data_IF_305072513444
#
_entry.id   IF_305072513444
#
_cell.length_a   1.000
_cell.length_b   1.000
_cell.length_c   1.000
_cell.angle_alpha   90.00
_cell.angle_beta   90.00
_cell.angle_gamma   90.00
#
_symmetry.space_group_name_H-M   'P 1'
#
loop_
_entity.id
_entity.type
_entity.pdbx_description
1 polymer ?
#
# COMPACT_ATOMS: atom_id res chain seq x y z
N UNK A 1 30.36 -17.45 23.22
CA UNK A 1 29.82 -17.45 25.13
C UNK A 1 28.67 -17.74 24.93
N UNK A 2 27.37 -17.04 24.47
CA UNK A 2 26.20 -17.19 24.57
C UNK A 2 25.34 -18.67 24.30
N UNK A 3 25.21 -19.41 23.44
CA UNK A 3 24.86 -20.37 22.91
C UNK A 3 25.78 -21.52 23.56
N UNK A 4 27.01 -21.08 23.90
CA UNK A 4 27.46 -22.50 24.90
C UNK A 4 27.00 -22.72 26.10
N UNK A 5 26.75 -21.28 26.74
CA UNK A 5 25.54 -20.94 28.07
C UNK A 5 24.65 -21.03 28.19
N UNK A 6 24.09 -21.92 27.16
CA UNK A 6 22.32 -21.96 27.00
C UNK A 6 21.70 -20.42 27.01
N UNK A 7 22.35 -19.54 26.87
CA UNK A 7 21.75 -17.92 27.14
C UNK A 7 21.15 -17.41 25.51
N UNK A 8 19.90 -17.26 25.64
CA UNK A 8 19.53 -16.97 24.41
C UNK A 8 20.28 -15.21 24.17
N UNK A 9 20.58 -14.41 23.38
CA UNK A 9 20.93 -13.33 23.20
C UNK A 9 19.63 -12.38 22.45
N UNK A 10 18.81 -12.82 21.80
CA UNK A 10 17.76 -12.44 21.52
C UNK A 10 16.94 -11.91 22.35
N UNK A 11 16.29 -10.55 22.19
CA UNK A 11 15.25 -10.04 22.50
C UNK A 11 14.21 -9.73 21.39
N UNK A 12 13.55 -10.68 21.43
CA UNK A 12 12.19 -10.59 20.72
C UNK A 12 11.50 -9.46 20.01
N UNK A 13 11.19 -8.73 21.59
CA UNK A 13 10.61 -6.83 21.40
C UNK A 13 11.39 -6.09 20.67
N UNK A 14 12.78 -6.17 20.74
CA UNK A 14 13.83 -5.39 20.38
C UNK A 14 14.08 -5.87 18.92
N UNK A 15 13.66 -7.04 18.43
CA UNK A 15 13.82 -7.34 17.37
C UNK A 15 12.74 -6.87 16.17
N UNK A 16 11.43 -6.93 16.44
CA UNK A 16 9.98 -6.73 16.29
C UNK A 16 10.12 -4.98 15.84
N UNK A 17 10.53 -4.46 17.27
CA UNK A 17 10.45 -2.79 17.00
C UNK A 17 11.88 -2.14 15.73
N UNK A 18 12.62 -2.75 15.72
CA UNK A 18 13.45 -2.42 14.86
C UNK A 18 13.35 -2.99 13.82
N UNK A 19 12.52 -4.15 13.19
CA UNK A 19 12.17 -4.48 11.96
C UNK A 19 11.03 -3.83 11.67
N UNK A 20 10.15 -2.80 12.28
CA UNK A 20 9.43 -2.22 11.97
C UNK A 20 9.87 -1.18 12.21
N UNK A 21 11.10 -0.48 12.04
CA UNK A 21 11.60 1.27 12.08
C UNK A 21 12.30 0.91 10.23
N UNK A 22 13.09 -0.14 10.17
CA UNK A 22 13.59 -0.36 9.14
C UNK A 22 12.29 -0.67 7.78
N UNK A 23 11.39 -0.95 8.06
CA UNK A 23 10.23 -1.10 7.12
C UNK A 23 9.33 0.05 6.78
N UNK A 24 9.36 1.16 8.05
CA UNK A 24 9.32 2.27 7.90
C UNK A 24 10.12 3.23 7.00
N UNK A 25 11.14 3.15 7.23
CA UNK A 25 12.12 3.82 6.39
C UNK A 25 11.94 3.31 5.14
N UNK A 26 11.97 2.03 5.10
CA UNK A 26 12.10 1.65 3.72
C UNK A 26 10.31 2.14 2.98
N UNK A 27 9.85 2.79 3.66
CA UNK A 27 8.52 3.57 3.34
C UNK A 27 7.38 2.06 3.02
N UNK A 28 7.76 0.79 3.96
CA UNK A 28 6.29 -0.02 3.54
C UNK A 28 5.05 -0.01 3.71
N UNK A 29 4.79 1.41 5.22
CA UNK A 29 3.42 1.85 5.67
C UNK A 29 2.76 2.78 4.83
N UNK A 30 3.42 3.72 4.04
CA UNK A 30 3.39 4.99 3.66
C UNK A 30 2.03 4.14 2.83
N UNK A 31 1.15 5.34 2.08
CA UNK A 31 0.10 5.41 1.20
C UNK A 31 1.12 5.05 0.16
N UNK A 32 0.06 3.80 -0.47
CA UNK A 32 0.79 2.85 -2.22
C UNK A 32 0.03 4.18 -2.46
N UNK A 33 1.79 4.65 -3.59
CA UNK A 33 1.10 5.54 -4.74
C UNK A 33 0.48 4.64 -5.44
N UNK A 34 -0.36 5.17 -6.47
CA UNK A 34 -1.02 4.99 -7.55
C UNK A 34 -0.10 4.75 -8.76
N UNK A 35 0.40 3.62 -9.38
CA UNK A 35 1.48 3.52 -10.50
C UNK A 35 1.46 4.50 -11.28
N UNK A 36 1.92 5.37 -11.36
CA UNK A 36 1.56 6.87 -12.46
C UNK A 36 2.66 5.84 -13.66
N UNK A 37 1.97 4.85 -14.17
CA UNK A 37 2.09 4.54 -15.61
C UNK A 37 0.95 5.04 -16.73
N UNK A 38 1.00 6.21 -16.64
CA UNK A 38 0.92 7.10 -17.72
C UNK A 38 1.74 7.53 -18.49
N UNK A 39 1.85 7.84 -19.93
CA UNK A 39 3.05 8.50 -20.36
C UNK A 39 2.65 9.89 -20.59
N UNK A 40 2.60 10.71 -19.90
CA UNK A 40 1.52 11.86 -20.11
C UNK A 40 2.19 12.98 -18.55
N UNK A 41 2.79 12.54 -17.25
CA UNK A 41 3.79 13.07 -16.41
C UNK A 41 5.17 14.00 -17.13
N UNK A 42 5.14 14.36 -18.10
CA UNK A 42 6.67 14.48 -18.89
C UNK A 42 5.99 15.49 -19.54
N UNK A 43 5.04 16.59 -20.14
CA UNK A 43 5.21 18.28 -20.44
C UNK A 43 4.08 18.53 -19.61
N UNK A 44 4.34 19.27 -18.82
CA UNK A 44 3.81 20.63 -18.50
C UNK A 44 4.78 21.77 -19.10
N UNK A 45 4.49 21.62 -20.74
CA UNK A 45 5.04 23.10 -21.24
C UNK A 45 4.93 24.18 -20.53
N UNK A 46 5.96 24.96 -20.47
CA UNK A 46 6.11 26.18 -19.96
C UNK A 46 4.89 27.34 -20.31
N UNK A 47 4.42 28.47 -20.15
CA UNK A 47 3.82 29.24 -20.57
C UNK A 47 4.40 30.35 -21.34
N UNK A 48 4.56 30.37 -22.28
CA UNK A 48 4.90 31.12 -23.46
C UNK A 48 3.83 31.60 -23.69
N UNK A 49 3.93 33.05 -23.90
CA UNK A 49 3.22 34.21 -24.56
C UNK A 49 1.77 34.50 -24.83
N UNK A 50 0.82 34.63 -24.21
CA UNK A 50 -0.15 35.26 -24.38
C UNK A 50 -0.89 36.33 -25.03
N UNK A 51 -0.03 36.91 -25.83
CA UNK A 51 -0.26 37.92 -26.80
C UNK A 51 -1.31 38.18 -27.70
N UNK A 52 -1.62 36.98 -28.44
CA UNK A 52 -2.08 36.93 -29.46
C UNK A 52 -3.26 36.09 -30.13
N UNK A 53 -4.62 36.06 -30.20
CA UNK A 53 -5.64 35.11 -30.43
C UNK A 53 -6.39 34.35 -29.33
N UNK A 54 -7.32 34.92 -28.83
CA UNK A 54 -8.38 34.83 -27.60
C UNK A 54 -9.48 33.87 -28.96
N UNK A 55 -9.60 34.20 -30.24
CA UNK A 55 -10.44 33.19 -30.91
C UNK A 55 -10.07 32.15 -31.30
N UNK A 56 -8.92 32.11 -31.58
CA UNK A 56 -8.04 30.62 -31.75
C UNK A 56 -8.02 29.66 -30.83
N UNK A 57 -7.97 30.23 -29.58
CA UNK A 57 -7.66 29.73 -28.30
C UNK A 57 -9.28 29.47 -28.05
N UNK A 58 -10.60 29.67 -28.03
CA UNK A 58 -11.89 29.42 -27.91
C UNK A 58 -12.38 28.70 -29.24
N UNK A 59 -11.57 28.60 -30.48
CA UNK A 59 -12.41 27.87 -31.43
C UNK A 59 -11.24 26.08 -31.22
N UNK A 60 -10.20 26.33 -30.69
CA UNK A 60 -9.75 25.13 -29.79
C UNK A 60 -10.31 24.48 -28.46
N UNK A 61 -10.72 25.32 -27.79
CA UNK A 61 -11.36 24.74 -26.74
C UNK A 61 -13.48 24.08 -27.44
N UNK A 62 -13.52 24.58 -28.39
CA UNK A 62 -15.05 24.21 -28.57
C UNK A 62 -14.51 22.84 -29.39
N UNK A 63 -13.35 22.69 -30.27
CA UNK A 63 -13.61 21.72 -30.63
C UNK A 63 -12.64 20.44 -29.69
N UNK A 64 -12.48 20.47 -28.75
CA UNK A 64 -11.81 19.81 -27.51
C UNK A 64 -13.01 19.17 -26.82
N UNK A 65 -13.35 20.16 -26.40
CA UNK A 65 -15.52 20.05 -25.80
C UNK A 65 -16.17 19.00 -26.62
N UNK A 66 -16.31 19.31 -28.26
CA UNK A 66 -16.71 18.55 -28.95
C UNK A 66 -16.37 17.12 -29.43
N UNK A 67 -15.19 17.00 -28.92
CA UNK A 67 -14.35 15.34 -29.18
C UNK A 67 -14.53 14.48 -27.83
N UNK A 68 -14.65 15.64 -27.09
CA UNK A 68 -14.34 15.21 -25.47
C UNK A 68 -16.35 14.31 -25.10
N UNK A 69 -17.62 15.11 -25.81
CA UNK A 69 -18.71 15.02 -25.47
C UNK A 69 -19.04 13.70 -26.37
N UNK A 70 -18.38 13.52 -27.80
CA UNK A 70 -18.63 12.52 -28.61
C UNK A 70 -18.00 11.55 -27.57
N UNK A 71 -16.62 11.21 -26.94
CA UNK A 71 -15.70 10.49 -26.61
C UNK A 71 -16.83 9.74 -25.72
N UNK A 72 -17.31 10.59 -24.57
CA UNK A 72 -18.48 10.50 -23.25
C UNK A 72 -19.34 9.62 -24.23
N UNK A 73 -20.07 10.27 -25.41
CA UNK A 73 -21.39 9.38 -25.55
C UNK A 73 -21.11 8.00 -25.96
N UNK A 74 -19.74 7.58 -26.85
CA UNK A 74 -19.10 6.51 -27.36
C UNK A 74 -19.03 5.18 -25.88
N UNK A 75 -18.46 6.39 -24.87
CA UNK A 75 -18.08 5.01 -23.46
C UNK A 75 -19.52 4.99 -22.92
N UNK A 76 -20.25 5.67 -22.62
CA UNK A 76 -21.53 5.58 -22.03
C UNK A 76 -22.44 4.58 -22.84
N UNK A 77 -22.60 4.95 -24.38
CA UNK A 77 -23.04 3.82 -24.87
C UNK A 77 -22.75 2.29 -24.76
N UNK A 78 -21.20 2.15 -25.00
CA UNK A 78 -20.30 1.16 -24.90
C UNK A 78 -20.65 0.41 -23.43
N UNK A 79 -20.42 1.39 -22.00
CA UNK A 79 -21.04 0.82 -20.90
C UNK A 79 -22.42 0.08 -20.91
N UNK A 80 -23.46 1.26 -21.26
CA UNK A 80 -25.09 0.41 -21.24
C UNK A 80 -25.22 -0.33 -22.22
N UNK A 81 -24.72 -0.50 -23.43
CA UNK A 81 -24.28 -2.35 -24.47
C UNK A 81 -24.00 -3.35 -23.24
N UNK A 82 -22.59 -3.57 -22.55
CA UNK A 82 -21.97 -3.97 -21.47
C UNK A 82 -22.91 -4.27 -20.34
N UNK A 83 -23.67 -3.49 -19.87
CA UNK A 83 -24.82 -3.89 -19.11
C UNK A 83 -25.90 -4.13 -19.14
N UNK A 84 -26.30 -3.97 -20.10
CA UNK A 84 -27.41 -4.98 -20.99
C UNK A 84 -27.38 -6.96 -21.61
N UNK A 85 -25.90 -6.74 -21.76
CA UNK A 85 -25.62 -8.29 -22.26
C UNK A 85 -25.45 -9.00 -20.67
N UNK A 86 -24.85 -8.13 -19.97
CA UNK A 86 -24.83 -9.21 -18.30
C UNK A 86 -26.31 -8.80 -18.02
N UNK A 87 -27.08 -8.30 -18.11
CA UNK A 87 -28.27 -8.20 -17.66
C UNK A 87 -29.46 -9.34 -18.41
N UNK A 88 -28.78 -9.40 -19.81
CA UNK A 88 -29.42 -10.23 -20.09
C UNK A 88 -28.70 -12.15 -20.16
N UNK A 89 -28.01 -11.94 -19.34
CA UNK A 89 -27.03 -13.36 -18.79
C UNK A 89 -28.13 -13.57 -17.55
N UNK A 90 -28.05 -15.14 -17.11
CA UNK A 90 -28.99 -15.77 -16.58
C UNK A 90 -27.87 -15.17 -14.71
N UNK A 91 -28.67 -15.74 -13.69
CA UNK A 91 -28.31 -15.62 -12.09
C UNK A 91 -27.07 -16.89 -12.19
N UNK A 92 -27.23 -17.75 -12.93
CA UNK A 92 -25.88 -18.77 -12.93
C UNK A 92 -24.92 -18.61 -13.21
N UNK A 93 -25.13 -18.10 -14.71
CA UNK A 93 -23.92 -17.47 -15.62
C UNK A 93 -23.15 -16.10 -14.98
N UNK A 94 -23.67 -15.02 -13.89
CA UNK A 94 -23.37 -14.22 -13.64
C UNK A 94 -22.51 -14.77 -12.42
N UNK A 95 -23.11 -15.32 -11.55
CA UNK A 95 -22.09 -16.30 -10.41
C UNK A 95 -21.70 -17.15 -10.99
N UNK A 96 -21.12 -17.66 -11.60
CA UNK A 96 -19.98 -18.35 -12.28
C UNK A 96 -18.91 -17.28 -13.01
N UNK A 97 -19.88 -16.40 -13.63
CA UNK A 97 -18.44 -15.42 -13.94
C UNK A 97 -17.86 -15.18 -12.56
N UNK A 98 -18.15 -14.33 -11.71
CA UNK A 98 -17.67 -14.36 -10.49
C UNK A 98 -17.15 -14.55 -9.44
N UNK A 99 -17.73 -16.61 -9.22
CA UNK A 99 -16.91 -17.27 -8.86
C UNK A 99 -15.80 -17.60 -9.69
N UNK A 100 -15.67 -17.28 -10.97
CA UNK A 100 -14.14 -17.72 -11.75
C UNK A 100 -12.84 -16.48 -11.20
N UNK A 101 -13.79 -15.56 -10.61
CA UNK A 101 -12.89 -14.44 -10.21
C UNK A 101 -12.83 -14.73 -8.45
N UNK A 102 -13.03 -15.53 -8.01
CA UNK A 102 -12.83 -15.81 -6.64
C UNK A 102 -14.51 -14.65 -5.74
N UNK A 103 -15.22 -14.56 -6.62
CA UNK A 103 -16.06 -13.55 -5.89
C UNK A 103 -17.36 -14.16 -5.67
N UNK A 104 -17.75 -14.93 -4.65
CA UNK A 104 -18.96 -15.12 -4.38
C UNK A 104 -19.66 -14.53 -3.48
N UNK A 105 -20.88 -14.39 -4.30
CA UNK A 105 -22.04 -13.57 -3.79
C UNK A 105 -23.43 -14.51 -4.07
N UNK A 106 -23.76 -14.10 -2.62
CA UNK A 106 -25.48 -14.32 -2.78
C UNK A 106 -26.77 -12.79 -2.66
N UNK A 107 -26.94 -12.62 -3.56
CA UNK A 107 -27.66 -11.40 -3.72
C UNK A 107 -28.53 -11.45 -5.22
N UNK A 108 -29.57 -10.05 -5.33
CA UNK A 108 -30.48 -9.89 -6.68
C UNK A 108 -29.61 -9.69 -7.77
N UNK A 109 -30.57 -10.19 -8.89
CA UNK A 109 -30.03 -10.07 -10.28
C UNK A 109 -29.66 -8.77 -10.26
N UNK A 110 -29.59 -8.10 -9.70
CA UNK A 110 -29.27 -6.35 -9.97
C UNK A 110 -27.67 -5.70 -9.83
N UNK A 111 -27.29 -6.56 -8.20
CA UNK A 111 -26.41 -6.15 -7.56
C UNK A 111 -25.06 -7.19 -8.29
N UNK A 112 -25.30 -8.65 -8.45
CA UNK A 112 -24.89 -9.67 -9.28
C UNK A 112 -24.41 -8.85 -10.87
N UNK A 113 -25.35 -7.68 -12.01
CA UNK A 113 -24.76 -7.59 -12.72
C UNK A 113 -23.83 -6.31 -12.48
N UNK A 114 -24.82 -5.46 -11.48
CA UNK A 114 -23.02 -4.56 -11.23
C UNK A 114 -21.68 -4.68 -11.15
N UNK A 115 -21.59 -5.94 -10.32
CA UNK A 115 -20.57 -6.24 -9.69
C UNK A 115 -19.97 -7.41 -10.97
N UNK A 116 -20.27 -7.77 -11.30
CA UNK A 116 -19.99 -8.38 -13.03
C UNK A 116 -19.73 -7.55 -14.04
N UNK A 117 -20.36 -6.07 -13.89
CA UNK A 117 -19.94 -5.06 -14.76
C UNK A 117 -18.28 -4.42 -14.66
N UNK A 118 -18.02 -4.07 -13.03
CA UNK A 118 -17.19 -4.00 -12.42
C UNK A 118 -15.70 -4.96 -12.61
N UNK A 119 -16.19 -5.98 -12.55
CA UNK A 119 -14.94 -7.41 -12.78
C UNK A 119 -14.40 -7.12 -14.43
N UNK A 120 -15.74 -6.82 -15.35
CA UNK A 120 -15.68 -6.81 -16.83
C UNK A 120 -14.66 -5.53 -17.19
N UNK A 121 -14.97 -4.25 -16.50
CA UNK A 121 -14.60 -3.02 -16.69
C UNK A 121 -12.78 -3.04 -15.87
N UNK A 122 -12.82 -3.87 -14.91
CA UNK A 122 -11.33 -4.28 -14.60
C UNK A 122 -10.25 -5.08 -15.35
N UNK A 123 -10.79 -6.24 -16.06
CA UNK A 123 -10.13 -7.61 -16.84
C UNK A 123 -10.06 -6.42 -18.14
N UNK A 124 -11.26 -5.71 -18.56
CA UNK A 124 -10.50 -5.11 -19.93
C UNK A 124 -9.10 -4.00 -19.52
N UNK A 125 -9.37 -2.76 -18.18
CA UNK A 125 -7.89 -2.19 -18.19
C UNK A 125 -7.09 -3.18 -18.12
N UNK A 126 -6.70 -4.19 -17.65
CA UNK A 126 -5.43 -4.91 -16.97
C UNK A 126 -5.59 -6.04 -18.96
N UNK A 127 -6.37 -6.14 -19.15
CA UNK A 127 -6.00 -6.53 -20.83
C UNK A 127 -5.18 -5.43 -21.62
N UNK A 128 -5.72 -4.25 -21.96
CA UNK A 128 -5.50 -3.33 -22.05
C UNK A 128 -3.82 -2.79 -21.78
N UNK A 129 -3.52 -2.60 -20.30
CA UNK A 129 -2.25 -2.66 -19.82
C UNK A 129 -1.39 -4.12 -20.03
N UNK A 130 -1.87 -5.17 -20.33
CA UNK A 130 -1.18 -6.23 -20.77
C UNK A 130 -1.08 -5.92 -22.45
N UNK A 131 -1.59 -5.62 -23.34
CA UNK A 131 -1.60 -5.10 -24.33
C UNK A 131 -0.19 -3.81 -24.70
N UNK A 132 0.13 -3.02 -23.97
CA UNK A 132 0.97 -2.04 -24.05
C UNK A 132 2.48 -2.65 -23.47
N UNK A 133 2.14 -3.37 -22.04
CA UNK A 133 3.34 -3.82 -21.86
C UNK A 133 3.76 -4.96 -22.68
N UNK A 134 3.50 -5.61 -23.37
CA UNK A 134 3.50 -6.44 -24.44
C UNK A 134 4.11 -6.30 -25.59
N UNK A 135 3.68 -4.85 -26.17
CA UNK A 135 4.37 -4.22 -27.07
C UNK A 135 5.68 -3.09 -26.92
N UNK A 136 6.01 -2.83 -25.53
CA UNK A 136 7.08 -2.28 -24.91
C UNK A 136 8.16 -3.43 -25.18
N UNK A 137 9.56 -2.54 -25.56
CA UNK A 137 10.83 -3.42 -25.77
C UNK A 137 11.11 -4.18 -24.47
N UNK A 138 11.79 -5.15 -24.32
CA UNK A 138 12.51 -6.13 -23.69
C UNK A 138 12.91 -5.18 -22.31
N UNK A 139 14.08 -4.45 -22.92
CA UNK A 139 14.75 -3.21 -21.98
C UNK A 139 13.68 -2.39 -21.26
N UNK A 140 12.87 -1.85 -22.29
CA UNK A 140 11.64 -0.83 -21.54
C UNK A 140 11.18 -1.31 -20.02
N UNK A 141 10.60 -2.93 -20.45
CA UNK A 141 9.91 -3.63 -19.36
C UNK A 141 10.59 -4.06 -18.38
N UNK A 142 12.05 -4.42 -18.60
CA UNK A 142 12.88 -4.63 -17.36
C UNK A 142 13.10 -3.23 -16.54
N UNK A 143 13.22 -2.37 -17.45
CA UNK A 143 12.95 -0.76 -16.21
C UNK A 143 11.75 -0.77 -15.41
N UNK A 144 10.87 -0.93 -16.13
CA UNK A 144 9.53 -0.79 -15.88
C UNK A 144 9.20 -2.07 -14.61
N UNK A 145 9.83 -3.38 -14.77
CA UNK A 145 10.37 -4.33 -13.66
C UNK A 145 10.84 -3.67 -12.22
N UNK A 146 12.18 -2.90 -12.55
CA UNK A 146 12.89 -2.97 -11.78
C UNK A 146 12.81 -1.67 -10.94
N UNK A 147 11.45 -0.75 -11.29
CA UNK A 147 10.72 0.58 -10.58
C UNK A 147 9.76 -0.40 -9.95
N UNK A 148 8.86 -1.46 -10.50
CA UNK A 148 7.87 -1.93 -9.60
C UNK A 148 8.89 -2.76 -8.58
N UNK A 149 10.03 -2.60 -8.52
CA UNK A 149 11.16 -3.67 -7.29
C UNK A 149 10.74 -5.14 -7.51
N UNK A 150 10.47 -5.88 -9.17
CA UNK A 150 10.25 -7.05 -8.85
C UNK A 150 11.52 -7.22 -9.66
N UNK A 151 12.30 -7.52 -8.68
CA UNK A 151 13.79 -8.24 -9.08
C UNK A 151 13.94 -9.62 -9.29
N UNK A 152 12.77 -10.41 -8.78
CA UNK A 152 13.13 -11.73 -9.39
C UNK A 152 12.92 -11.78 -10.35
N UNK A 153 12.03 -11.09 -11.43
CA UNK A 153 11.30 -11.73 -12.95
C UNK A 153 12.27 -11.08 -13.74
N UNK A 154 13.32 -10.26 -13.23
CA UNK A 154 14.37 -9.53 -14.53
C UNK A 154 15.24 -10.97 -15.29
N UNK A 155 15.51 -11.84 -14.93
CA UNK A 155 15.64 -13.20 -15.38
C UNK A 155 15.16 -14.08 -16.54
N UNK A 156 13.32 -13.39 -16.34
CA UNK A 156 12.33 -14.60 -16.86
C UNK A 156 12.17 -13.56 -18.28
N UNK A 157 11.59 -14.82 -19.24
CA UNK A 157 11.24 -14.34 -20.37
C UNK A 157 9.95 -13.37 -20.89
N UNK A 158 9.69 -12.56 -21.72
CA UNK A 158 9.24 -11.28 -22.02
C UNK A 158 7.53 -11.15 -21.15
N UNK A 159 6.74 -12.39 -21.70
CA UNK A 159 5.80 -12.99 -20.69
C UNK A 159 5.74 -12.68 -19.57
N UNK A 160 6.55 -13.18 -18.32
CA UNK A 160 6.78 -13.94 -17.02
C UNK A 160 7.42 -12.21 -16.84
N UNK A 161 7.69 -11.50 -17.16
CA UNK A 161 7.98 -10.07 -16.63
C UNK A 161 6.46 -9.29 -17.14
N UNK A 162 5.87 -9.42 -17.57
CA UNK A 162 4.41 -9.02 -17.66
C UNK A 162 3.22 -9.50 -16.86
N UNK A 163 3.42 -10.48 -16.65
CA UNK A 163 2.95 -11.28 -15.80
C UNK A 163 2.79 -10.46 -14.45
N UNK A 164 4.16 -10.74 -13.57
CA UNK A 164 5.06 -10.27 -12.51
C UNK A 164 4.74 -8.62 -12.51
N UNK A 165 4.48 -7.74 -13.90
CA UNK A 165 4.38 -6.70 -13.19
C UNK A 165 2.98 -5.96 -12.95
N UNK A 166 2.39 -7.14 -13.50
CA UNK A 166 0.83 -7.11 -13.86
C UNK A 166 0.53 -7.24 -12.22
N UNK A 167 0.77 -8.53 -11.64
CA UNK A 167 0.68 -8.99 -10.39
C UNK A 167 1.24 -7.73 -9.42
N UNK A 168 2.32 -7.00 -9.54
CA UNK A 168 2.62 -6.03 -8.48
C UNK A 168 1.44 -4.82 -8.63
N UNK A 169 1.53 -4.72 -9.75
CA UNK A 169 0.32 -3.49 -9.84
C UNK A 169 -0.93 -4.10 -9.17
N UNK A 170 -1.57 -5.20 -9.42
CA UNK A 170 -2.91 -5.93 -8.52
C UNK A 170 -2.44 -5.63 -7.42
N UNK A 171 -1.41 -6.24 -6.54
CA UNK A 171 -1.58 -5.92 -5.41
C UNK A 171 -1.22 -4.28 -4.62
N UNK A 172 -0.53 -3.45 -5.77
CA UNK A 172 -0.64 -2.14 -5.14
C UNK A 172 -1.74 -1.43 -4.91
N UNK A 173 -2.61 -1.89 -5.96
CA UNK A 173 -4.07 -1.60 -5.94
C UNK A 173 -5.01 -1.90 -4.62
N UNK A 174 -4.65 -3.14 -3.97
CA UNK A 174 -5.10 -3.60 -2.94
C UNK A 174 -4.95 -3.18 -2.11
N UNK A 175 -3.59 -3.07 -1.72
CA UNK A 175 -3.18 -2.47 -1.00
C UNK A 175 -3.09 -1.00 -0.33
N UNK A 176 -3.78 -0.15 -1.67
CA UNK A 176 -4.18 1.17 -1.62
C UNK A 176 -5.68 1.02 -1.36
N UNK A 177 -6.22 0.39 -1.73
CA UNK A 177 -7.80 0.44 -1.14
C UNK A 177 -8.13 -0.21 0.05
N UNK A 178 -7.35 -0.80 0.50
CA UNK A 178 -6.83 -1.12 2.14
C UNK A 178 -6.52 -0.19 2.61
N UNK A 179 -5.56 0.75 2.60
CA UNK A 179 -5.27 1.56 3.04
C UNK A 179 -6.17 2.89 3.33
N UNK A 180 -6.93 3.34 1.93
CA UNK A 180 -8.13 4.53 2.00
C UNK A 180 -9.35 3.41 2.88
N UNK A 181 -9.81 2.50 2.73
CA UNK A 181 -10.39 2.19 3.62
C UNK A 181 -9.89 2.25 4.98
N UNK A 182 -8.99 2.09 5.37
CA UNK A 182 -8.31 2.23 6.89
C UNK A 182 -8.36 4.23 7.13
N UNK A 183 -8.32 4.80 6.41
CA UNK A 183 -8.25 6.35 5.84
C UNK A 183 -9.60 6.44 6.42
N UNK A 184 -10.90 5.84 5.92
CA UNK A 184 -11.96 6.28 5.91
C UNK A 184 -12.68 6.30 7.36
N UNK A 185 -12.13 4.51 7.69
CA UNK A 185 -12.61 4.07 9.14
C UNK A 185 -11.93 5.23 10.66
N UNK A 186 -10.89 5.66 10.44
CA UNK A 186 -9.79 6.55 11.14
C UNK A 186 -10.72 7.93 11.03
N UNK A 187 -11.32 8.24 10.03
CA UNK A 187 -11.86 9.84 9.64
C UNK A 187 -13.47 9.34 10.75
N UNK A 188 -13.67 8.49 10.08
CA UNK A 188 -15.18 7.91 10.56
C UNK A 188 -15.16 8.03 12.39
N UNK A 189 -14.10 7.55 12.81
CA UNK A 189 -13.97 7.55 14.17
C UNK A 189 -13.81 8.91 15.01
N UNK A 190 -12.73 9.96 14.16
CA UNK A 190 -12.41 10.99 14.33
C UNK A 190 -13.69 12.09 14.47
N UNK A 191 -14.46 11.98 13.47
CA UNK A 191 -15.34 12.49 12.77
C UNK A 191 -16.41 12.38 14.29
N UNK A 192 -17.20 11.25 14.59
CA UNK A 192 -17.79 10.81 15.97
C UNK A 192 -16.97 11.44 16.70
N UNK A 193 -16.04 11.50 17.52
CA UNK A 193 -15.21 12.49 18.39
C UNK A 193 -15.74 13.73 18.32
N UNK A 194 -15.76 14.31 17.07
CA UNK A 194 -16.43 15.47 16.96
C UNK A 194 -17.87 15.97 17.02
N UNK A 195 -18.60 15.34 17.05
CA UNK A 195 -19.81 14.93 16.96
C UNK A 195 -20.22 14.61 18.86
N UNK A 196 -19.27 14.66 19.28
CA UNK A 196 -19.31 14.71 20.97
C UNK A 196 -19.03 15.92 21.72
N UNK A 197 -18.35 17.00 21.09
CA UNK A 197 -17.98 18.10 21.47
C UNK A 197 -18.72 19.22 21.15
N UNK A 198 -18.92 20.21 21.98
CA UNK A 198 -19.52 20.92 21.99
C UNK A 198 -19.46 22.23 20.55
N UNK A 199 -20.40 22.92 20.74
CA UNK A 199 -20.28 23.76 18.94
C UNK A 199 -19.12 24.77 19.42
N UNK A 200 -18.66 25.30 20.76
CA UNK A 200 -17.71 26.21 21.07
C UNK A 200 -16.36 25.72 21.32
N UNK A 201 -15.78 24.59 21.30
CA UNK A 201 -15.23 24.24 20.89
C UNK A 201 -14.85 23.48 19.53
N UNK A 202 -16.24 23.12 18.97
CA UNK A 202 -16.01 22.91 17.03
C UNK A 202 -15.65 24.36 16.71
N UNK A 203 -16.06 25.13 17.33
CA UNK A 203 -15.48 27.12 16.27
C UNK A 203 -14.25 27.52 16.73
N UNK A 204 -13.62 26.83 17.51
CA UNK A 204 -12.25 27.21 18.07
C UNK A 204 -11.04 26.28 17.37
N UNK A 205 -11.63 24.68 17.56
CA UNK A 205 -10.56 24.12 16.20
C UNK A 205 -10.81 24.46 15.03
N UNK A 206 -11.90 25.35 14.78
CA UNK A 206 -12.01 25.82 13.14
C UNK A 206 -10.96 26.76 13.16
N UNK A 207 -11.46 27.74 14.58
CA UNK A 207 -10.58 29.34 14.25
C UNK A 207 -9.04 28.63 14.16
N UNK A 208 -8.58 27.73 15.17
CA UNK A 208 -7.02 27.47 15.34
C UNK A 208 -6.63 26.69 14.02
N UNK A 209 -7.63 26.29 13.09
CA UNK A 209 -6.75 25.85 12.04
C UNK A 209 -7.40 26.78 10.38
N UNK A 210 -7.66 27.84 11.07
CA UNK A 210 -7.95 29.15 10.12
C UNK A 210 -9.03 28.91 8.79
N UNK A 211 -10.31 27.78 9.59
CA UNK A 211 -11.54 27.11 8.60
C UNK A 211 -12.13 27.90 8.92
N UNK A 212 -13.53 28.23 8.00
CA UNK A 212 -14.50 28.92 8.39
C UNK A 212 -15.37 28.05 9.04
N UNK A 213 -16.29 28.56 10.10
CA UNK A 213 -16.83 27.61 10.67
C UNK A 213 -18.38 27.28 10.38
N UNK A 214 -18.93 27.46 9.51
CA UNK A 214 -20.27 27.65 8.80
C UNK A 214 -20.86 28.21 10.14
N UNK A 215 -22.26 27.69 10.13
CA UNK A 215 -23.63 28.35 10.74
C UNK A 215 -23.65 26.88 11.48
N UNK A 216 -24.11 25.44 11.20
CA UNK A 216 -24.19 24.71 12.42
C UNK A 216 -23.17 24.20 12.86
N UNK A 217 -23.53 23.02 13.82
CA UNK A 217 -22.48 22.14 13.98
C UNK A 217 -21.74 21.49 13.10
N UNK A 218 -23.10 20.62 12.73
CA UNK A 218 -22.74 19.68 11.35
C UNK A 218 -21.75 20.64 10.43
N UNK A 219 -22.16 21.50 9.94
CA UNK A 219 -20.68 22.19 9.38
C UNK A 219 -19.34 22.40 9.52
N UNK A 220 -18.64 22.47 10.72
CA UNK A 220 -17.90 22.92 11.65
C UNK A 220 -17.18 21.53 11.57
N UNK A 221 -18.26 19.93 11.76
CA UNK A 221 -17.69 18.84 11.40
C UNK A 221 -17.00 18.57 10.55
N UNK A 222 -17.93 19.04 9.38
CA UNK A 222 -18.01 18.80 7.78
C UNK A 222 -16.25 19.41 7.34
N UNK A 223 -16.27 20.66 7.88
CA UNK A 223 -15.03 21.54 7.46
C UNK A 223 -13.38 20.73 8.42
N UNK A 224 -13.88 20.86 9.13
CA UNK A 224 -12.64 20.09 9.70
C UNK A 224 -12.40 18.65 9.60
N UNK A 225 -13.60 17.94 9.29
CA UNK A 225 -13.06 16.65 8.27
C UNK A 225 -12.70 16.85 6.93
N UNK A 226 -13.37 17.48 5.80
CA UNK A 226 -12.37 18.14 4.92
C UNK A 226 -11.01 18.69 5.26
N UNK A 227 -10.68 19.65 6.36
CA UNK A 227 -9.15 19.97 6.60
C UNK A 227 -8.43 18.61 6.49
N UNK A 228 -9.03 17.41 7.06
CA UNK A 228 -8.49 16.37 7.49
C UNK A 228 -7.96 15.64 6.33
N UNK A 229 -8.73 15.42 5.43
CA UNK A 229 -8.94 15.08 4.20
C UNK A 229 -7.92 15.48 3.50
N UNK A 230 -7.86 17.04 3.42
CA UNK A 230 -6.92 17.44 2.39
C UNK A 230 -5.53 17.59 3.13
N UNK A 231 -5.41 17.30 4.64
CA UNK A 231 -3.99 17.36 5.01
C UNK A 231 -3.21 16.01 4.90
N UNK A 232 -2.77 15.92 6.13
CA UNK A 232 -1.55 14.17 5.28
C UNK A 232 -1.82 13.61 7.19
N UNK A 233 -3.02 14.13 8.28
CA UNK A 233 -2.91 14.18 9.50
C UNK A 233 -3.69 12.41 9.26
N UNK A 234 -4.47 11.96 8.59
CA UNK A 234 -5.06 10.94 8.40
C UNK A 234 -4.44 9.81 7.73
N UNK A 235 -3.42 10.36 6.83
CA UNK A 235 -2.30 9.55 6.50
C UNK A 235 -1.34 8.60 7.15
N UNK A 236 -1.37 9.76 8.43
CA UNK A 236 -0.07 9.22 9.59
C UNK A 236 -0.79 8.76 10.71
N UNK A 237 -1.95 9.20 11.16
CA UNK A 237 -2.73 8.22 11.52
C UNK A 237 -2.66 6.18 11.08
N UNK A 238 -3.30 6.32 10.11
CA UNK A 238 -3.00 5.04 9.32
C UNK A 238 -1.94 4.31 9.02
N UNK A 239 -0.97 4.83 8.91
CA UNK A 239 0.59 5.04 9.48
C UNK A 239 0.84 4.07 10.36
N UNK A 240 0.75 4.91 11.31
CA UNK A 240 0.70 4.60 12.61
C UNK A 240 0.66 3.16 13.38
N UNK A 241 -1.51 3.07 12.85
CA UNK A 241 -2.07 1.95 13.34
C UNK A 241 -1.50 0.56 12.58
N UNK A 242 -1.23 0.65 11.06
CA UNK A 242 -0.15 -0.36 10.51
C UNK A 242 0.89 -0.61 11.07
N UNK A 243 1.74 0.41 11.54
CA UNK A 243 2.86 -0.01 12.52
C UNK A 243 2.41 -0.72 13.71
N UNK A 244 1.82 0.01 14.68
CA UNK A 244 1.37 -0.55 15.81
C UNK A 244 1.16 -2.24 15.51
N UNK A 245 -0.09 -2.44 14.64
CA UNK A 245 -0.52 -4.38 14.31
C UNK A 245 0.76 -4.67 13.54
N UNK A 246 2.03 -4.27 12.99
CA UNK A 246 2.58 -4.89 12.54
C UNK A 246 3.53 -5.12 13.75
N UNK A 247 3.58 -4.65 14.81
CA UNK A 247 4.81 -4.33 15.80
C UNK A 247 3.79 -5.91 16.60
N UNK A 248 3.07 -5.58 16.53
CA UNK A 248 1.82 -7.04 17.44
C UNK A 248 2.25 -8.19 16.69
N UNK A 249 2.01 -8.03 15.27
CA UNK A 249 1.85 -9.28 14.50
C UNK A 249 3.35 -9.85 14.82
N UNK A 250 4.87 -9.24 14.90
CA UNK A 250 6.11 -9.54 14.67
C UNK A 250 6.15 -9.86 16.52
N UNK A 251 5.94 -9.34 17.32
CA UNK A 251 5.83 -9.81 18.79
C UNK A 251 5.25 -11.54 18.88
N UNK A 252 4.33 -11.60 18.02
CA UNK A 252 3.47 -12.62 18.67
C UNK A 252 4.58 -13.99 17.31
N UNK A 253 5.67 -13.23 16.40
CA UNK A 253 5.88 -14.50 15.53
C UNK A 253 7.31 -15.63 16.26
N UNK A 254 7.30 -16.51 15.49
CA UNK A 254 8.12 -17.15 15.90
C UNK A 254 9.79 -16.57 16.04
N UNK A 255 10.43 -16.80 16.58
CA UNK A 255 11.81 -16.57 16.87
C UNK A 255 12.61 -16.96 15.25
N UNK A 256 12.30 -17.79 14.81
CA UNK A 256 13.23 -18.28 13.79
C UNK A 256 12.88 -17.07 12.63
N UNK A 257 11.36 -17.17 12.16
CA UNK A 257 10.41 -16.68 11.56
C UNK A 257 11.37 -14.40 11.84
N UNK A 258 10.99 -14.29 13.08
CA UNK A 258 11.38 -12.70 13.11
C UNK A 258 13.14 -12.95 12.70
N UNK A 259 13.57 -13.79 13.12
CA UNK A 259 15.19 -13.49 12.67
C UNK A 259 15.41 -13.66 11.42
N UNK A 260 14.51 -14.27 9.91
CA UNK A 260 14.96 -14.32 8.89
C UNK A 260 13.43 -12.92 8.39
N UNK A 261 13.04 -12.11 9.45
CA UNK A 261 12.67 -10.81 8.66
C UNK A 261 14.01 -10.17 8.68
N UNK A 262 14.46 -10.19 10.15
CA UNK A 262 15.44 -9.18 10.36
C UNK A 262 16.96 -8.93 9.32
N UNK A 263 17.53 -10.51 8.91
CA UNK A 263 17.90 -10.85 8.17
C UNK A 263 17.93 -10.41 6.38
N UNK A 264 16.41 -10.25 6.33
CA UNK A 264 16.04 -9.84 4.96
C UNK A 264 16.24 -8.61 4.99
N UNK A 265 15.82 -7.68 6.14
CA UNK A 265 16.15 -6.47 5.80
C UNK A 265 17.27 -5.89 7.04
N UNK A 266 18.66 -6.80 7.16
CA UNK A 266 19.86 -6.39 7.29
C UNK A 266 20.27 -5.95 8.16
N UNK A 267 19.09 -5.60 9.30
CA UNK A 267 19.06 -5.42 10.85
C UNK A 267 20.17 -6.47 11.34
N UNK A 268 21.19 -6.17 12.31
CA UNK A 268 21.83 -6.49 13.46
C UNK A 268 20.82 -7.53 14.69
N UNK A 269 20.89 -8.71 14.72
CA UNK A 269 20.00 -9.05 15.80
C UNK A 269 20.54 -9.07 17.11
N UNK A 270 21.56 -8.93 16.98
CA UNK A 270 22.51 -9.11 18.64
C UNK A 270 22.26 -7.95 19.08
N UNK A 271 21.85 -7.54 20.18
CA UNK A 271 22.39 -6.34 21.30
C UNK A 271 23.09 -6.79 22.10
N UNK A 272 24.53 -6.30 21.65
CA UNK A 272 25.89 -6.24 22.65
C UNK A 272 25.60 -5.90 23.91
N UNK A 273 24.54 -5.14 24.73
CA UNK A 273 24.57 -4.54 25.71
C UNK A 273 23.30 -6.12 26.77
N UNK A 274 22.37 -6.06 25.84
CA UNK A 274 21.37 -7.07 26.13
C UNK A 274 21.74 -8.64 26.30
N UNK A 275 22.64 -8.79 25.25
CA UNK A 275 23.43 -10.27 25.39
C UNK A 275 24.44 -10.03 26.74
N UNK A 276 25.15 -9.31 26.78
CA UNK A 276 26.66 -8.89 27.97
C UNK A 276 25.91 -8.99 29.54
N UNK A 277 24.29 -8.28 29.60
CA UNK A 277 23.82 -8.36 30.76
C UNK A 277 22.93 -9.73 31.09
N UNK A 278 22.85 -10.61 29.91
CA UNK A 278 22.19 -11.41 30.26
C UNK A 278 23.34 -12.70 30.38
N UNK A 279 24.25 -12.54 29.63
CA UNK A 279 25.50 -13.34 29.86
C UNK A 279 25.85 -13.22 31.90
N UNK A 280 26.08 -12.22 31.96
CA UNK A 280 26.57 -12.12 33.56
C UNK A 280 25.45 -12.08 34.66
N UNK A 281 23.96 -12.08 34.18
CA UNK A 281 23.35 -12.49 35.27
C UNK A 281 23.38 -14.04 35.32
N UNK A 282 23.63 -15.00 34.18
CA UNK A 282 23.56 -16.22 34.39
C UNK A 282 24.76 -16.69 34.55
N UNK A 283 26.05 -16.04 34.83
CA UNK A 283 26.72 -16.59 35.21
C UNK A 283 27.17 -15.96 37.12
N UNK A 284 26.13 -15.05 37.12
CA UNK A 284 26.07 -15.17 38.59
C UNK A 284 24.98 -16.28 39.21
N UNK A 285 24.20 -16.35 38.65
CA UNK A 285 23.51 -17.72 38.89
C UNK A 285 23.81 -19.11 38.88
N UNK A 286 24.65 -19.35 37.71
CA UNK A 286 25.20 -20.88 37.20
C UNK A 286 27.08 -20.59 37.45
N UNK A 287 27.21 -20.16 38.37
CA UNK A 287 28.92 -19.59 37.77
C UNK A 287 29.42 -18.93 36.43
N UNK A 288 30.44 -19.20 36.43
CA UNK A 288 30.98 -18.65 34.72
C UNK A 288 30.92 -19.87 34.09
N UNK A 289 30.89 -19.92 32.84
CA UNK A 289 31.49 -21.24 31.66
C UNK A 289 32.65 -20.99 31.95
N UNK A 290 33.57 -22.36 32.03
CA UNK A 290 34.81 -22.56 31.93
C UNK A 290 34.80 -22.68 30.91
N UNK A 291 36.15 -21.69 30.12
CA UNK A 291 37.42 -22.17 29.33
C UNK A 291 37.77 -23.63 29.55
N UNK A 292 36.89 -24.56 28.70
CA UNK A 292 37.75 -25.94 28.74
C UNK A 292 38.54 -25.68 27.60
N UNK A 293 39.71 -25.49 28.21
CA UNK A 293 40.90 -25.63 28.06
C UNK A 293 41.45 -26.24 26.69
N UNK A 294 41.56 -25.96 25.60
CA UNK A 294 41.89 -26.95 24.48
C UNK A 294 42.90 -28.18 24.71
N UNK A 295 41.89 -29.17 24.67
CA UNK A 295 42.79 -30.41 25.07
C UNK A 295 43.68 -30.79 24.42
N UNK A 296 45.38 -30.29 25.16
CA UNK A 296 47.08 -30.51 24.96
C UNK A 296 47.16 -31.41 24.47
N UNK A 297 47.05 -31.22 23.04
CA UNK A 297 47.77 -32.52 22.16
C UNK A 297 48.70 -33.27 22.55
N UNK A 298 48.74 -34.87 22.58
CA UNK A 298 49.38 -35.46 23.05
C UNK A 298 50.86 -34.98 22.86
N UNK A 299 51.38 -34.60 23.43
CA UNK A 299 52.99 -34.62 23.24
C UNK A 299 53.94 -35.95 22.86
N UNK A 300 54.09 -36.41 21.63
CA UNK A 300 54.46 -37.65 21.57
C UNK A 300 56.05 -37.29 21.68
N UNK A 301 56.28 -37.84 22.64
CA UNK A 301 58.18 -38.28 22.98
C UNK A 301 58.67 -38.71 21.96
N UNK A 302 59.48 -38.64 21.27
CA UNK A 302 60.42 -39.50 20.40
C UNK A 302 60.88 -40.62 21.19
#
# INVERSE_FOLDING_TARGET
>A
CCERSGVNPYVQEVLADRAVRAEHAAGRFARPAPSSSGPAARASAAPGDAGNDVVEALLASEASRKREAERKKVEEAAAASKRKELSAMSVDQLKELLSSRGIEIAGKKDELVELAFKVRVQDEVVAARRGELRAMATDDLRDVAKNCKVVAALTGKKNALVDAVLAHEAKAREDARAFDAKAEEVLAQWAAELEEKSGAELKDICAGKGLRPGVSKEDRVRAIVQNWRAGRAVDAAVIESRRAARTAELALAALDDLLAVCKGLGIDTVVKEVMVGRLLAHEEEHGRAEDEAPAAAPVVRK
#
